data_IF_336952244851
#
_entry.id   IF_336952244851
#
_cell.length_a   1.000
_cell.length_b   1.000
_cell.length_c   1.000
_cell.angle_alpha   90.00
_cell.angle_beta   90.00
_cell.angle_gamma   90.00
#
_symmetry.space_group_name_H-M   'P 1'
#
loop_
_entity.id
_entity.type
_entity.pdbx_description
1 polymer ?
#
# COMPACT_ATOMS: atom_id res chain seq x y z
N UNK A 1 -5.44 -15.46 21.50
CA UNK A 1 -5.00 -15.00 19.88
C UNK A 1 -4.06 -13.64 20.25
N UNK A 2 -3.42 -13.52 20.08
CA UNK A 2 -2.39 -11.76 20.64
C UNK A 2 -2.47 -10.98 19.13
N UNK A 3 -2.67 -9.47 19.57
CA UNK A 3 -3.30 -8.33 18.66
C UNK A 3 -1.46 -7.75 18.00
N UNK A 4 -1.58 -7.71 16.76
CA UNK A 4 0.26 -7.18 15.95
C UNK A 4 0.06 -5.97 16.42
N UNK A 5 1.41 -5.98 17.46
CA UNK A 5 1.84 -4.56 18.29
C UNK A 5 2.46 -4.34 17.67
N UNK A 6 3.18 -4.11 16.34
CA UNK A 6 4.01 -2.91 15.24
C UNK A 6 3.06 -2.05 15.73
N UNK A 7 4.08 -0.80 15.51
CA UNK A 7 3.05 0.26 15.03
C UNK A 7 2.88 0.25 13.46
N UNK A 8 1.81 1.41 13.18
CA UNK A 8 1.42 0.76 11.69
C UNK A 8 2.00 2.53 10.88
N UNK A 9 2.76 2.30 9.98
CA UNK A 9 2.87 3.48 8.91
C UNK A 9 1.84 3.24 7.74
N UNK A 10 1.35 4.63 7.76
CA UNK A 10 0.00 4.72 6.66
C UNK A 10 0.80 5.50 5.15
N UNK A 11 1.70 5.11 4.33
CA UNK A 11 1.55 5.83 2.98
C UNK A 11 0.45 6.44 2.32
N UNK A 12 0.50 7.63 2.12
CA UNK A 12 -0.73 8.28 1.60
C UNK A 12 -0.24 9.30 0.31
N UNK A 13 -1.21 8.90 -0.60
CA UNK A 13 -1.15 9.82 -2.04
C UNK A 13 -2.48 10.31 -2.42
N UNK A 14 -2.74 10.88 -3.99
CA UNK A 14 -4.26 10.84 -4.46
C UNK A 14 -4.47 10.13 -4.47
N UNK A 15 -4.51 8.96 -5.40
CA UNK A 15 -5.47 7.78 -5.98
C UNK A 15 -4.82 6.42 -5.14
N UNK A 16 -4.31 6.39 -4.08
CA UNK A 16 -4.00 5.06 -3.80
C UNK A 16 -3.67 3.89 -4.65
N UNK A 17 -3.06 4.47 -5.94
CA UNK A 17 -2.95 3.45 -7.03
C UNK A 17 -1.23 3.00 -7.43
N UNK A 18 -0.89 4.17 -7.47
CA UNK A 18 0.74 3.72 -7.46
C UNK A 18 2.16 4.17 -6.60
N UNK A 19 2.21 5.70 -6.00
CA UNK A 19 2.86 6.46 -5.19
C UNK A 19 2.74 5.30 -3.77
N UNK A 20 2.26 5.39 -3.41
CA UNK A 20 1.81 4.98 -1.99
C UNK A 20 1.34 3.26 -1.69
N UNK A 21 0.95 2.72 -2.87
CA UNK A 21 1.36 1.50 -2.89
C UNK A 21 2.73 0.85 -2.97
N UNK A 22 3.44 1.60 -3.78
CA UNK A 22 4.96 1.14 -4.04
C UNK A 22 5.55 1.62 -2.84
N UNK A 23 4.97 2.79 -2.47
CA UNK A 23 6.02 2.93 -0.75
C UNK A 23 5.61 2.00 -0.06
N UNK A 24 4.46 1.59 0.34
CA UNK A 24 4.05 0.44 1.29
C UNK A 24 4.85 -0.43 1.13
N UNK A 25 4.77 -1.26 -0.04
CA UNK A 25 4.97 -2.37 -0.50
C UNK A 25 6.41 -2.71 -0.28
N UNK A 26 7.29 -1.82 -0.77
CA UNK A 26 8.48 -1.38 -0.96
C UNK A 26 9.00 -1.59 0.87
N UNK A 27 8.44 -0.31 1.88
CA UNK A 27 8.57 -0.37 2.85
C UNK A 27 8.52 -1.70 3.42
N UNK A 28 7.40 -2.47 3.47
CA UNK A 28 7.15 -4.00 4.33
C UNK A 28 8.45 -4.96 3.93
N UNK A 29 8.85 -4.64 2.94
CA UNK A 29 9.80 -5.66 2.24
C UNK A 29 11.24 -5.64 3.67
N UNK A 30 11.33 -4.12 3.71
CA UNK A 30 12.81 -3.78 4.44
C UNK A 30 12.50 -3.54 5.69
N UNK A 31 11.41 -2.96 6.28
CA UNK A 31 11.08 -3.13 7.47
C UNK A 31 9.64 -3.94 8.75
N UNK A 32 10.53 -5.07 8.98
CA UNK A 32 9.38 -6.35 9.39
C UNK A 32 8.92 -5.75 10.59
N UNK A 33 9.44 -4.49 11.10
CA UNK A 33 9.25 -4.20 13.03
C UNK A 33 7.75 -3.10 12.70
N UNK A 34 7.50 -3.26 11.84
CA UNK A 34 6.48 -2.24 11.55
C UNK A 34 5.22 -2.84 10.54
N UNK A 35 3.99 -2.37 10.59
CA UNK A 35 2.81 -2.70 9.65
C UNK A 35 2.80 -1.67 8.95
N UNK A 36 2.51 -1.45 7.21
CA UNK A 36 2.56 -0.60 6.93
C UNK A 36 1.31 -0.65 5.84
N UNK A 37 0.27 0.60 5.59
CA UNK A 37 -0.72 0.31 4.96
C UNK A 37 -0.51 1.57 4.21
N UNK A 38 -1.64 1.67 3.39
CA UNK A 38 -2.10 3.01 2.19
C UNK A 38 -3.20 3.61 1.81
N UNK A 39 -3.21 4.63 1.94
CA UNK A 39 -4.38 5.24 1.24
C UNK A 39 -4.54 6.12 0.60
N UNK A 40 -5.48 6.74 -0.31
CA UNK A 40 -5.72 7.65 -1.09
C UNK A 40 -6.51 9.35 -0.73
N UNK A 41 -6.16 10.22 -0.79
CA UNK A 41 -7.16 11.76 -0.76
C UNK A 41 -8.23 11.38 -1.50
N UNK A 42 -8.32 11.04 -2.76
CA UNK A 42 -9.49 10.72 -3.36
C UNK A 42 -9.24 9.82 -4.32
N UNK A 43 -9.81 8.84 -4.39
CA UNK A 43 -9.70 7.42 -4.71
C UNK A 43 -11.10 6.55 -5.35
N UNK A 44 -10.68 5.89 -6.32
CA UNK A 44 -12.23 5.33 -6.57
C UNK A 44 -11.76 3.91 -6.13
N UNK A 45 -12.47 3.72 -4.79
CA UNK A 45 -12.63 2.48 -3.42
C UNK A 45 -12.67 0.92 -4.62
N UNK A 46 -11.85 0.47 -3.77
CA UNK A 46 -11.45 -1.28 -4.18
C UNK A 46 -10.70 -1.55 -5.67
N UNK A 47 -10.36 -0.75 -6.02
CA UNK A 47 -9.63 -0.44 -7.43
C UNK A 47 -8.42 -1.39 -7.39
N UNK A 48 -7.89 -1.84 -8.19
CA UNK A 48 -6.52 -2.36 -8.20
C UNK A 48 -5.26 -0.83 -8.65
N UNK A 49 -4.19 -1.67 -7.77
CA UNK A 49 -3.28 -0.82 -8.62
C UNK A 49 -3.12 -0.40 -10.10
N UNK A 50 -2.63 0.46 -10.71
CA UNK A 50 -2.35 0.61 -12.04
C UNK A 50 -1.27 -0.47 -12.62
N UNK A 51 -1.48 -0.44 -13.88
CA UNK A 51 -0.56 -1.89 -14.43
C UNK A 51 0.84 -0.75 -14.37
N UNK A 52 1.01 0.09 -14.47
CA UNK A 52 2.43 0.20 -14.66
C UNK A 52 3.14 0.48 -12.99
N UNK A 53 2.05 0.55 -12.09
CA UNK A 53 2.50 0.12 -10.54
C UNK A 53 2.71 -1.15 -10.45
N UNK A 54 2.35 -2.49 -11.09
CA UNK A 54 2.16 -3.63 -10.90
C UNK A 54 3.56 -3.80 -11.43
N UNK A 55 4.13 -3.29 -12.81
CA UNK A 55 5.44 -2.93 -13.57
C UNK A 55 6.29 -2.99 -12.56
N UNK A 56 6.41 -1.51 -12.24
CA UNK A 56 7.60 -1.62 -11.47
C UNK A 56 7.71 -2.16 -10.61
N UNK A 57 6.58 -2.55 -9.57
CA UNK A 57 7.23 -3.57 -8.28
C UNK A 57 7.47 -5.02 -8.67
N UNK A 58 6.98 -5.57 -9.96
CA UNK A 58 7.51 -6.22 -10.71
C UNK A 58 9.40 -6.97 -10.85
N UNK A 59 9.68 -5.40 -10.98
CA UNK A 59 10.67 -5.07 -11.60
C UNK A 59 11.97 -5.08 -10.51
N UNK A 60 11.35 -4.97 -9.25
CA UNK A 60 11.98 -5.23 -7.73
C UNK A 60 11.72 -6.56 -7.80
N UNK A 61 11.44 -7.40 -8.15
CA UNK A 61 10.58 -8.75 -7.44
C UNK A 61 9.61 -8.85 -6.53
N UNK A 62 8.70 -7.78 -6.42
CA UNK A 62 7.95 -7.13 -5.57
C UNK A 62 6.14 -8.01 -6.32
N UNK A 63 5.43 -8.35 -5.55
CA UNK A 63 3.95 -8.32 -5.95
C UNK A 63 2.82 -7.82 -4.97
N UNK A 64 2.00 -7.62 -5.59
CA UNK A 64 1.06 -7.00 -4.62
C UNK A 64 -0.55 -7.58 -4.84
N UNK A 65 -0.80 -8.37 -5.37
CA UNK A 65 -1.89 -9.13 -5.91
C UNK A 65 -3.29 -8.69 -5.21
N UNK A 66 -3.53 -8.51 -4.28
CA UNK A 66 -4.95 -8.22 -3.20
C UNK A 66 -4.84 -6.70 -3.02
N UNK A 67 -4.02 -5.55 -3.50
CA UNK A 67 -4.31 -3.86 -3.23
C UNK A 67 -5.55 -3.78 -4.00
N UNK A 68 -5.98 -3.01 -3.16
CA UNK A 68 -7.28 -2.54 -3.26
C UNK A 68 -7.35 -1.20 -2.97
N UNK A 69 -7.58 0.16 -4.07
CA UNK A 69 -7.88 1.28 -3.19
C UNK A 69 -8.31 1.92 -2.15
N UNK A 70 -8.11 2.72 -1.48
CA UNK A 70 -8.84 2.98 -0.57
C UNK A 70 -8.68 4.20 0.33
N UNK A 71 -9.82 5.32 0.68
CA UNK A 71 -9.62 6.64 0.98
C UNK A 71 -9.52 6.30 2.27
N UNK A 72 -8.74 7.34 2.48
CA UNK A 72 -7.82 8.06 3.36
C UNK A 72 -8.88 8.54 4.55
N UNK A 73 -8.68 8.12 6.31
CA UNK A 73 -9.61 9.06 6.73
C UNK A 73 -10.87 8.43 7.04
N UNK A 74 -11.16 7.27 6.81
CA UNK A 74 -12.36 6.64 6.53
C UNK A 74 -12.48 5.87 7.55
N UNK A 75 -11.76 5.07 8.19
CA UNK A 75 -11.35 4.17 9.64
C UNK A 75 -12.36 4.24 10.57
#
# INVERSE_FOLDING_TARGET
>A
MTADARPVICFVCTGNAARSVMARRMFAELATGYRATSAGTLVLEGHPMSSRTRSALRDHGLTDPDHRSRQFGTE
#
